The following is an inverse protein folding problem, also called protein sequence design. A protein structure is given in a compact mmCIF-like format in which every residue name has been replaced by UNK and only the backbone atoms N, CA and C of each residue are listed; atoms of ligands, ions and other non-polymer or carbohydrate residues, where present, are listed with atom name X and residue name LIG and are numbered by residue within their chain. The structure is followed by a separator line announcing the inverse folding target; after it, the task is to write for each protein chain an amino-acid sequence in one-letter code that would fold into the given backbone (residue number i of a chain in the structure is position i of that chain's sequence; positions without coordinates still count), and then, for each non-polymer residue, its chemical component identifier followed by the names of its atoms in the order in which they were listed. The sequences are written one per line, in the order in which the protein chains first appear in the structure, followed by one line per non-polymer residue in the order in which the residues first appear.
data_IF_097760602887
#
_entry.id   IF_097760602887
#
_cell.length_a   1.000
_cell.length_b   1.000
_cell.length_c   1.000
_cell.angle_alpha   90.00
_cell.angle_beta   90.00
_cell.angle_gamma   90.00
#
_symmetry.space_group_name_H-M   'P 1'
#
loop_
_entity.id
_entity.type
_entity.pdbx_description
1 polymer ?
#
# COMPACT_ATOMS: atom_id res chain seq x y z
N UNK A 1 4.55 -0.64 -8.39
CA UNK A 1 5.07 -1.78 -9.43
C UNK A 1 3.73 -2.70 -10.05
N UNK A 2 3.53 -3.04 -11.19
CA UNK A 2 2.33 -3.76 -11.70
C UNK A 2 2.04 -4.92 -11.02
N UNK A 3 0.25 -5.51 -10.91
CA UNK A 3 -0.06 -6.62 -10.87
C UNK A 3 0.69 -7.59 -11.25
N UNK A 4 1.16 -8.98 -10.82
CA UNK A 4 1.63 -10.32 -11.21
C UNK A 4 3.68 -10.04 -11.17
N UNK A 5 3.58 -8.98 -10.96
CA UNK A 5 5.15 -8.89 -10.92
C UNK A 5 5.93 -9.26 -10.03
N UNK A 6 4.99 -9.88 -8.88
CA UNK A 6 5.85 -10.63 -8.12
C UNK A 6 6.09 -10.21 -6.30
N UNK A 7 5.48 -8.66 -6.64
CA UNK A 7 5.72 -7.98 -4.97
C UNK A 7 4.88 -9.09 -3.57
N UNK A 8 4.11 -9.47 -3.51
CA UNK A 8 3.86 -10.82 -2.48
C UNK A 8 4.58 -11.96 -2.93
N UNK A 9 5.28 -12.69 -3.86
CA UNK A 9 5.78 -13.15 -3.77
C UNK A 9 6.90 -13.06 -2.96
N UNK A 10 7.81 -12.34 -3.02
CA UNK A 10 9.09 -11.13 -2.44
C UNK A 10 8.85 -11.03 -1.46
N UNK A 11 7.32 -10.64 -0.93
CA UNK A 11 7.29 -10.60 0.70
C UNK A 11 7.34 -11.97 1.31
N UNK A 12 6.73 -13.02 0.73
CA UNK A 12 6.28 -14.33 0.91
C UNK A 12 7.84 -15.19 1.25
N UNK A 13 8.27 -14.40 0.39
CA UNK A 13 9.97 -15.48 0.22
C UNK A 13 11.13 -14.59 1.83
N UNK A 14 11.03 -13.05 1.98
CA UNK A 14 11.46 -12.42 2.21
C UNK A 14 11.08 -13.01 4.00
N UNK A 15 9.96 -13.38 4.18
CA UNK A 15 9.44 -14.24 5.80
C UNK A 15 9.43 -15.48 5.99
N UNK A 16 10.36 -16.27 4.78
CA UNK A 16 10.53 -17.86 4.51
C UNK A 16 9.46 -18.59 4.14
N UNK A 17 8.08 -18.13 3.67
CA UNK A 17 7.24 -18.37 3.90
C UNK A 17 6.96 -19.13 2.63
N UNK A 18 7.90 -18.35 1.50
CA UNK A 18 8.43 -19.62 0.18
C UNK A 18 9.47 -19.63 0.11
N UNK A 19 10.63 -20.57 -0.60
CA UNK A 19 11.76 -20.49 -0.75
C UNK A 19 12.52 -19.91 -1.70
N UNK A 20 13.42 -19.35 -1.34
CA UNK A 20 14.23 -18.54 -2.40
C UNK A 20 14.58 -19.53 -3.43
N UNK A 21 14.28 -18.53 -4.72
CA UNK A 21 14.80 -19.19 -6.23
C UNK A 21 16.48 -19.23 -5.98
N UNK A 22 16.65 -18.39 -5.83
CA UNK A 22 18.04 -18.25 -5.88
C UNK A 22 18.82 -16.57 -5.03
N UNK A 23 20.08 -17.05 -5.00
CA UNK A 23 21.07 -15.40 -3.96
C UNK A 23 20.44 -15.60 -3.15
N UNK A 24 20.63 -15.23 -2.02
CA UNK A 24 20.76 -15.34 -0.25
C UNK A 24 20.07 -13.82 0.36
N UNK A 25 19.38 -14.47 1.19
CA UNK A 25 19.05 -13.30 2.54
C UNK A 25 19.42 -13.32 3.78
N UNK A 26 19.74 -12.24 4.10
CA UNK A 26 20.87 -12.04 5.31
C UNK A 26 20.03 -11.50 6.51
N UNK A 27 19.63 -11.48 7.06
CA UNK A 27 18.91 -10.88 8.49
C UNK A 27 19.55 -10.70 9.39
N UNK A 28 19.66 -9.45 10.20
CA UNK A 28 20.26 -9.24 11.25
C UNK A 28 20.32 -10.38 12.23
N UNK A 29 21.22 -10.26 13.32
CA UNK A 29 21.93 -11.04 14.14
C UNK A 29 20.55 -11.46 15.38
N UNK A 30 19.30 -10.41 15.25
CA UNK A 30 18.43 -10.60 16.49
C UNK A 30 17.15 -10.37 15.62
N UNK A 31 16.96 -10.26 13.99
CA UNK A 31 15.52 -10.27 13.39
C UNK A 31 14.87 -11.02 14.01
N UNK A 32 13.56 -10.77 14.80
CA UNK A 32 12.43 -11.97 14.71
C UNK A 32 11.69 -11.11 13.24
N UNK A 33 10.65 -12.02 12.63
CA UNK A 33 10.03 -11.65 11.05
C UNK A 33 8.44 -11.99 11.98
N UNK A 34 7.33 -10.98 11.55
CA UNK A 34 6.45 -10.80 11.69
C UNK A 34 5.56 -10.90 10.76
N UNK A 35 4.58 -11.73 10.43
CA UNK A 35 3.81 -11.77 8.97
C UNK A 35 2.41 -11.66 9.20
N UNK A 36 1.96 -10.23 8.29
CA UNK A 36 0.32 -10.52 8.73
C UNK A 36 -0.40 -10.53 7.55
N UNK A 37 -1.32 -11.27 7.63
CA UNK A 37 -1.87 -11.77 6.18
C UNK A 37 -3.37 -11.71 6.23
N UNK A 38 -4.49 -11.29 5.36
CA UNK A 38 -5.72 -11.49 5.64
C UNK A 38 -6.49 -12.67 5.99
N UNK A 39 -5.77 -14.04 6.18
CA UNK A 39 -6.12 -14.97 6.85
C UNK A 39 -5.87 -14.97 8.58
N UNK A 40 -5.23 -13.83 8.44
CA UNK A 40 -4.20 -13.99 10.32
C UNK A 40 -5.42 -13.07 10.72
N UNK A 41 -6.00 -12.30 10.01
CA UNK A 41 -7.00 -11.24 10.77
C UNK A 41 -8.16 -11.77 11.31
N UNK A 42 -8.39 -12.48 11.11
CA UNK A 42 -9.43 -13.80 11.40
C UNK A 42 -9.59 -14.44 12.93
N UNK A 43 -8.98 -13.56 13.50
CA UNK A 43 -8.68 -14.05 15.27
C UNK A 43 -11.08 -14.29 15.69
N UNK A 44 -10.59 -15.73 16.22
CA UNK A 44 -11.67 -16.28 16.20
C UNK A 44 -11.96 -16.71 17.95
N UNK A 45 -10.73 -16.58 18.68
CA UNK A 45 -10.79 -16.61 20.39
C UNK A 45 -11.64 -16.27 21.20
N UNK A 46 -12.53 -17.44 21.30
CA UNK A 46 -12.95 -17.12 22.71
C UNK A 46 -12.98 -16.41 24.03
N UNK A 47 -11.45 -15.95 24.26
CA UNK A 47 -10.74 -15.47 25.22
C UNK A 47 -11.27 -13.67 25.48
N UNK A 48 -10.94 -13.25 26.45
CA UNK A 48 -10.86 -11.78 26.84
C UNK A 48 -9.80 -11.13 26.10
N UNK A 49 -9.85 -9.87 24.54
CA UNK A 49 -8.78 -8.84 24.22
C UNK A 49 -7.70 -9.43 25.30
N UNK A 50 -7.78 -8.95 26.55
CA UNK A 50 -7.23 -9.17 27.23
C UNK A 50 -5.88 -10.30 27.51
N UNK A 51 -6.76 -11.44 27.95
CA UNK A 51 -5.98 -12.81 27.85
C UNK A 51 -5.15 -13.26 26.46
N UNK A 52 -6.22 -13.09 25.52
CA UNK A 52 -5.43 -13.24 23.88
C UNK A 52 -4.08 -12.22 24.08
N UNK A 53 -3.65 -11.23 24.45
CA UNK A 53 -2.52 -10.72 24.03
C UNK A 53 -1.64 -11.31 25.45
N UNK A 54 -2.34 -11.55 27.05
CA UNK A 54 -1.33 -11.91 27.53
C UNK A 54 -0.43 -12.89 27.52
N UNK A 55 -1.29 -13.88 26.58
CA UNK A 55 -0.84 -15.16 26.38
C UNK A 55 0.64 -15.48 25.69
N UNK A 56 0.55 -14.65 24.95
CA UNK A 56 1.66 -14.13 24.16
C UNK A 56 2.78 -13.56 24.67
N UNK A 57 2.60 -13.06 26.17
CA UNK A 57 3.35 -12.44 26.81
C UNK A 57 3.99 -12.58 28.51
N UNK A 58 3.89 -14.11 28.56
CA UNK A 58 3.06 -14.46 30.53
C UNK A 58 4.28 -13.33 31.60
N UNK A 59 5.18 -13.28 31.08
CA UNK A 59 5.98 -12.72 31.92
C UNK A 59 5.54 -11.40 32.20
N UNK A 60 4.69 -10.96 31.92
CA UNK A 60 4.48 -9.22 31.89
C UNK A 60 3.14 -9.06 32.64
N UNK A 61 3.10 -8.09 33.28
CA UNK A 61 2.44 -7.25 34.25
C UNK A 61 0.85 -7.14 33.23
N UNK A 62 -0.24 -7.19 34.46
CA UNK A 62 -1.42 -6.88 33.10
C UNK A 62 -1.44 -5.98 33.05
N UNK A 63 -1.15 -4.63 34.18
CA UNK A 63 -0.62 -3.05 33.63
C UNK A 63 0.20 -2.51 32.38
N UNK A 64 1.16 -3.46 32.37
CA UNK A 64 1.92 -3.35 30.96
C UNK A 64 1.36 -4.31 29.43
N UNK A 65 0.06 -4.86 29.59
CA UNK A 65 -0.36 -5.35 28.70
C UNK A 65 -1.57 -3.93 28.62
N UNK A 66 -2.23 -3.75 29.28
CA UNK A 66 -3.31 -2.66 29.25
C UNK A 66 -2.64 -1.35 28.53
N UNK A 67 -1.17 -0.91 28.93
CA UNK A 67 -0.86 -0.25 28.46
C UNK A 67 -0.91 -0.28 26.55
N UNK A 68 -0.21 -1.77 26.52
CA UNK A 68 -0.27 -2.08 24.94
C UNK A 68 -1.60 -2.16 24.34
N UNK A 69 -2.64 -2.87 25.24
CA UNK A 69 -3.66 -2.42 24.39
C UNK A 69 -4.33 -1.26 24.33
N UNK A 70 -4.13 0.01 25.38
CA UNK A 70 -4.35 1.10 25.42
C UNK A 70 -3.83 2.20 24.34
N UNK A 71 -2.94 1.53 23.78
CA UNK A 71 -2.13 1.98 22.59
C UNK A 71 -2.66 1.72 21.27
N UNK A 72 -3.50 0.39 21.03
CA UNK A 72 -4.24 0.07 20.06
C UNK A 72 -5.70 0.50 20.28
N UNK A 73 -6.05 1.10 21.03
CA UNK A 73 -7.40 1.92 21.63
C UNK A 73 -8.26 0.85 22.18
N UNK A 74 -7.90 -0.16 22.77
CA UNK A 74 -8.75 -0.44 23.64
C UNK A 74 -8.24 -0.41 25.33
N UNK A 75 -9.56 0.18 25.69
CA UNK A 75 -9.60 1.16 26.46
C UNK A 75 -10.88 0.67 27.80
N UNK A 76 -10.58 1.00 29.16
CA UNK A 76 -11.80 0.64 30.10
C UNK A 76 -12.29 -1.11 29.92
N UNK A 77 -13.25 -1.32 29.35
CA UNK A 77 -13.91 -2.46 29.17
C UNK A 77 -13.81 -3.08 28.01
N UNK A 78 -13.13 -2.45 27.31
CA UNK A 78 -12.99 -3.11 25.72
C UNK A 78 -12.18 -3.97 25.91
N UNK A 79 -10.80 -4.21 26.92
CA UNK A 79 -10.29 -5.68 26.98
C UNK A 79 -10.73 -6.53 27.42
N UNK A 80 -11.79 -6.38 28.17
CA UNK A 80 -13.03 -7.55 28.93
C UNK A 80 -13.68 -8.54 27.50
N UNK A 81 -14.22 -7.22 26.18
CA UNK A 81 -14.61 -7.94 25.60
C UNK A 81 -14.44 -9.54 25.15
N UNK A 82 -14.81 -9.80 24.48
CA UNK A 82 -14.14 -11.85 24.08
C UNK A 82 -13.79 -11.23 22.28
N UNK A 83 -12.93 -11.92 22.18
CA UNK A 83 -12.02 -11.81 20.38
C UNK A 83 -12.92 -12.33 19.77
N UNK A 84 -13.74 -13.10 19.81
CA UNK A 84 -14.65 -13.39 18.34
C UNK A 84 -16.43 -12.57 18.60
N UNK A 85 -16.69 -11.71 19.46
CA UNK A 85 -17.31 -10.66 18.86
C UNK A 85 -16.76 -9.24 18.93
N UNK A 86 -15.52 -9.16 18.09
CA UNK A 86 -15.14 -7.89 17.92
C UNK A 86 -15.37 -7.79 16.64
N UNK A 87 -15.53 -6.30 16.51
CA UNK A 87 -15.45 -6.14 14.56
C UNK A 87 -14.27 -6.56 13.56
N UNK A 88 -13.99 -6.38 12.74
CA UNK A 88 -13.13 -6.74 11.66
C UNK A 88 -12.09 -5.20 12.20
N UNK A 89 -12.13 -3.96 12.24
CA UNK A 89 -11.44 -3.49 13.03
C UNK A 89 -10.95 -3.75 14.20
N UNK A 90 -11.35 -3.88 15.05
CA UNK A 90 -11.11 -4.56 16.26
C UNK A 90 -9.86 -5.28 16.28
N UNK A 91 -10.32 -6.41 15.74
CA UNK A 91 -9.51 -8.09 15.40
C UNK A 91 -8.83 -7.43 14.68
N UNK A 92 -8.27 -6.52 14.17
CA UNK A 92 -7.14 -6.14 13.35
C UNK A 92 -6.12 -4.88 14.35
N UNK A 93 -6.25 -4.19 15.15
CA UNK A 93 -6.17 -3.24 15.76
C UNK A 93 -5.46 -4.50 16.84
N UNK A 94 -5.88 -5.60 17.52
CA UNK A 94 -5.79 -6.52 18.33
C UNK A 94 -4.33 -7.57 18.05
N UNK A 95 -4.88 -7.58 16.76
CA UNK A 95 -3.63 -8.25 15.82
C UNK A 95 -2.52 -7.72 15.67
N UNK A 96 -2.47 -6.30 15.89
CA UNK A 96 -1.34 -5.87 15.55
C UNK A 96 -0.74 -5.26 17.11
N UNK A 97 -1.53 -5.34 17.70
CA UNK A 97 -0.77 -5.06 19.31
C UNK A 97 -0.60 -6.69 19.68
N UNK A 98 -0.92 -7.75 19.18
CA UNK A 98 -0.21 -9.12 19.13
C UNK A 98 1.18 -9.44 18.85
N UNK A 99 1.60 -8.31 17.17
CA UNK A 99 3.00 -8.29 16.68
C UNK A 99 3.53 -7.39 17.02
N UNK A 100 3.65 -6.26 17.25
CA UNK A 100 3.79 -4.77 18.30
C UNK A 100 5.37 -5.21 18.92
N UNK A 101 4.78 -6.28 19.91
CA UNK A 101 6.00 -6.63 20.55
C UNK A 101 7.09 -7.91 20.51
N UNK A 102 6.65 -8.82 19.12
CA UNK A 102 6.90 -9.60 18.79
C UNK A 102 8.32 -9.96 17.79
N UNK A 103 8.33 -8.27 16.78
CA UNK A 103 8.97 -8.82 15.53
C UNK A 103 9.92 -7.15 15.71
N UNK A 104 10.43 -7.39 14.98
CA UNK A 104 11.66 -5.93 14.36
C UNK A 104 11.42 -6.24 12.68
N UNK A 105 10.90 -7.19 11.94
CA UNK A 105 10.74 -6.80 10.60
C UNK A 105 9.06 -7.36 10.47
N UNK A 106 7.70 -6.05 10.43
CA UNK A 106 6.80 -6.23 10.37
C UNK A 106 6.29 -6.45 9.02
N UNK A 107 5.58 -7.63 8.50
CA UNK A 107 5.28 -7.54 7.35
C UNK A 107 3.90 -7.82 7.21
N UNK A 108 3.11 -6.59 6.50
CA UNK A 108 1.85 -6.66 5.58
C UNK A 108 2.10 -7.30 4.75
N UNK A 109 0.97 -7.85 4.10
CA UNK A 109 0.15 -8.61 2.89
C UNK A 109 -0.34 -7.84 2.32
N UNK A 110 -0.90 -8.12 1.03
CA UNK A 110 -1.84 -6.78 0.10
C UNK A 110 -3.16 -6.32 0.36
N UNK A 111 -2.98 -4.90 1.14
CA UNK A 111 -3.86 -4.07 1.41
C UNK A 111 -4.19 -4.45 2.48
N UNK A 112 -3.47 -3.73 4.15
CA UNK A 112 -4.02 -3.80 5.20
C UNK A 112 -4.99 -3.31 5.69
N UNK A 113 -5.26 -2.50 4.71
CA UNK A 113 -6.50 -1.13 5.16
C UNK A 113 -8.20 -1.51 4.64
N UNK A 114 -8.21 -2.71 4.13
CA UNK A 114 -8.93 -3.07 2.95
C UNK A 114 -10.48 -3.39 3.62
N UNK A 115 -10.12 -4.01 5.51
CA UNK A 115 -11.27 -4.43 5.55
C UNK A 115 -11.73 -3.22 7.12
N UNK A 116 -10.80 -2.13 7.25
CA UNK A 116 -10.98 -1.29 8.42
C UNK A 116 -12.17 0.25 7.99
N UNK A 117 -12.76 0.29 8.87
CA UNK A 117 -13.49 1.46 8.80
C UNK A 117 -12.46 2.49 8.93
N UNK A 118 -12.77 4.13 8.58
CA UNK A 118 -11.87 4.93 8.24
C UNK A 118 -11.26 5.55 9.77
N UNK A 119 -11.92 5.33 10.80
CA UNK A 119 -11.29 5.41 12.45
C UNK A 119 -10.36 4.75 12.55
N UNK A 120 -10.36 3.03 12.01
CA UNK A 120 -9.45 2.09 12.35
C UNK A 120 -8.49 2.35 11.76
N UNK A 121 -8.53 2.86 10.26
CA UNK A 121 -7.37 3.03 8.86
C UNK A 121 -6.40 4.15 10.09
N UNK A 122 -6.77 5.30 10.48
CA UNK A 122 -6.12 6.05 11.01
C UNK A 122 -5.37 6.15 12.22
N UNK A 123 -6.18 4.90 13.04
CA UNK A 123 -5.71 4.09 14.40
C UNK A 123 -4.56 3.54 13.86
N UNK A 124 -4.46 2.50 12.99
CA UNK A 124 -3.66 1.23 12.45
C UNK A 124 -2.50 2.27 11.72
N UNK A 125 -2.76 3.51 11.18
CA UNK A 125 -1.72 4.20 10.70
C UNK A 125 -0.77 5.09 11.84
N UNK A 126 -1.23 5.55 12.60
CA UNK A 126 -0.80 6.31 13.81
C UNK A 126 0.10 4.97 14.42
N UNK A 127 -0.26 3.80 14.60
CA UNK A 127 -0.21 2.71 15.26
C UNK A 127 1.25 1.94 14.47
N UNK A 128 1.49 2.35 13.36
CA UNK A 128 2.64 1.45 12.74
C UNK A 128 3.69 3.06 12.79
N UNK A 129 3.06 3.94 12.56
CA UNK A 129 4.30 5.36 12.81
C UNK A 129 4.74 5.27 13.66
N UNK A 130 4.52 4.96 15.21
CA UNK A 130 5.01 4.87 16.12
C UNK A 130 5.62 3.29 16.54
N UNK A 131 5.62 2.48 15.55
CA UNK A 131 6.14 0.93 15.77
C UNK A 131 7.81 0.99 15.42
N UNK A 132 8.52 0.60 16.53
CA UNK A 132 10.35 0.62 16.83
C UNK A 132 10.95 0.20 15.67
N UNK A 133 9.92 -1.11 14.87
CA UNK A 133 10.46 -2.26 14.35
C UNK A 133 10.64 -1.53 12.20
N UNK A 134 10.94 -2.65 11.48
CA UNK A 134 10.66 -2.19 10.22
C UNK A 134 9.56 -2.85 10.09
N UNK A 135 9.05 -2.19 8.63
CA UNK A 135 7.84 -2.33 8.25
C UNK A 135 8.19 -2.57 6.87
N UNK A 136 7.05 -3.76 6.17
CA UNK A 136 7.72 -3.99 4.69
C UNK A 136 5.77 -3.93 4.46
N UNK A 137 5.77 -3.56 3.48
CA UNK A 137 4.22 -3.94 3.37
C UNK A 137 3.60 -3.47 2.08
N UNK A 138 2.92 -4.02 1.18
CA UNK A 138 2.25 -3.40 0.06
C UNK A 138 0.80 -3.16 -0.23
N UNK A 139 0.97 -1.69 -0.71
CA UNK A 139 -0.71 -1.13 -0.53
C UNK A 139 -0.54 -0.70 -2.17
N UNK A 140 -2.11 -0.55 -2.23
CA UNK A 140 -2.62 0.81 -3.77
C UNK A 140 -3.51 1.90 -3.42
N UNK A 141 -3.38 2.31 -1.72
CA UNK A 141 -3.60 3.46 -1.05
C UNK A 141 -2.68 4.51 -0.97
N UNK A 142 -2.29 5.55 -1.73
CA UNK A 142 -1.42 6.50 -1.93
C UNK A 142 -1.35 7.20 -0.55
N UNK A 143 -2.72 7.43 0.38
CA UNK A 143 -2.56 8.21 1.31
C UNK A 143 -1.61 7.12 2.46
N UNK A 144 -1.97 6.15 2.79
CA UNK A 144 -1.36 5.03 3.57
C UNK A 144 0.40 5.08 3.28
N UNK A 145 0.37 4.80 1.87
CA UNK A 145 2.31 5.08 1.55
C UNK A 145 2.93 6.22 1.51
N UNK A 146 2.14 7.55 1.58
CA UNK A 146 2.55 8.42 1.87
C UNK A 146 2.96 8.90 3.54
N UNK A 147 1.75 8.21 4.13
CA UNK A 147 1.91 8.55 5.63
C UNK A 147 2.88 7.87 6.45
N UNK A 148 3.54 6.40 5.72
CA UNK A 148 3.92 5.58 6.86
C UNK A 148 5.19 5.33 5.48
N UNK A 149 5.51 5.55 4.96
CA UNK A 149 6.56 5.03 3.77
C UNK A 149 7.57 5.60 3.79
N UNK A 150 8.94 5.50 4.44
CA UNK A 150 9.73 6.07 4.46
C UNK A 150 11.06 5.78 3.22
N UNK A 151 10.13 4.40 2.31
CA UNK A 151 11.60 3.93 1.17
C UNK A 151 10.45 3.55 0.57
N UNK A 152 10.32 4.13 -0.89
CA UNK A 152 9.93 2.93 -1.96
C UNK A 152 10.42 2.10 -2.76
N UNK A 153 9.77 0.90 -2.96
CA UNK A 153 10.68 0.08 -3.54
C UNK A 153 9.57 -0.05 -4.87
N UNK A 154 10.24 0.13 -6.06
CA UNK A 154 9.85 -0.18 -7.13
C UNK A 154 10.07 -1.49 -7.42
N UNK A 155 9.05 -2.51 -8.05
CA UNK A 155 9.18 -3.92 -8.85
C UNK A 155 8.92 -4.00 -10.22
N UNK A 156 10.10 -4.03 -10.89
CA UNK A 156 9.77 -3.98 -12.49
C UNK A 156 10.50 -5.46 -13.10
N UNK A 157 10.03 -6.11 -14.39
CA UNK A 157 10.21 -7.19 -14.72
C UNK A 157 11.70 -7.59 -14.96
N UNK A 158 12.93 -6.22 -14.53
CA UNK A 158 14.20 -6.14 -15.09
C UNK A 158 15.00 -6.25 -13.45
N UNK A 159 14.01 -5.98 -12.46
CA UNK A 159 14.40 -5.93 -11.40
C UNK A 159 13.67 -4.95 -10.21
N UNK A 160 14.31 -4.72 -8.94
CA UNK A 160 14.02 -3.56 -8.29
C UNK A 160 14.55 -2.33 -8.23
N UNK A 161 14.00 -1.06 -7.54
CA UNK A 161 14.54 -0.13 -7.54
C UNK A 161 13.64 0.60 -6.49
N UNK A 162 15.32 0.79 -5.63
CA UNK A 162 15.08 1.81 -4.16
C UNK A 162 14.89 3.25 -4.88
N UNK A 163 14.12 3.45 -3.58
CA UNK A 163 13.64 5.52 -3.89
C UNK A 163 13.51 6.26 -2.08
N UNK A 164 14.52 7.05 -1.75
CA UNK A 164 14.29 6.93 -0.19
C UNK A 164 13.29 8.25 -0.11
N UNK A 165 12.23 8.24 0.15
CA UNK A 165 11.22 9.42 0.60
C UNK A 165 10.01 8.47 0.53
N UNK A 166 8.67 9.40 0.46
CA UNK A 166 7.59 8.48 0.60
C UNK A 166 6.96 8.67 -1.16
N UNK A 167 5.85 8.31 -0.80
CA UNK A 167 5.01 8.09 -2.49
C UNK A 167 5.28 9.22 -3.11
N UNK A 168 4.91 10.57 -2.93
CA UNK A 168 5.71 11.69 -3.84
C UNK A 168 6.68 12.14 -4.23
N UNK A 169 7.36 11.97 -3.57
CA UNK A 169 8.93 11.69 -3.82
C UNK A 169 9.74 10.31 -5.02
N UNK A 170 8.40 9.58 -4.54
CA UNK A 170 9.13 8.35 -5.70
C UNK A 170 8.97 9.01 -6.94
N UNK A 171 7.29 9.61 -6.92
CA UNK A 171 6.44 10.24 -7.97
C UNK A 171 7.59 11.15 -8.87
N UNK A 172 7.92 12.02 -8.14
CA UNK A 172 9.01 13.41 -8.41
C UNK A 172 9.99 12.42 -9.13
N UNK A 173 10.96 11.84 -8.16
CA UNK A 173 12.01 10.88 -8.81
C UNK A 173 11.90 10.37 -10.18
N UNK A 174 10.70 9.55 -10.37
CA UNK A 174 10.43 8.71 -11.61
C UNK A 174 10.13 10.10 -12.94
N UNK A 175 9.61 11.07 -12.76
CA UNK A 175 9.20 12.05 -13.26
C UNK A 175 11.22 12.64 -14.14
N UNK A 176 12.07 13.18 -13.05
CA UNK A 176 13.47 13.29 -13.37
C UNK A 176 14.08 12.39 -14.35
N UNK A 177 13.41 11.22 -14.12
CA UNK A 177 14.09 10.20 -14.52
C UNK A 177 13.58 9.87 -15.88
N UNK A 178 12.28 10.32 -16.21
CA UNK A 178 11.67 10.09 -17.84
C UNK A 178 12.12 11.43 -18.54
N UNK A 179 12.12 12.37 -18.05
CA UNK A 179 12.42 13.71 -18.63
C UNK A 179 14.28 13.61 -19.37
N UNK A 180 15.23 13.49 -17.93
CA UNK A 180 16.41 12.58 -18.45
C UNK A 180 17.01 11.71 -19.65
N UNK A 181 16.16 10.35 -19.44
CA UNK A 181 16.03 9.76 -20.64
C UNK A 181 15.45 10.46 -21.95
N UNK A 182 13.81 11.12 -21.85
CA UNK A 182 13.91 11.88 -22.94
C UNK A 182 15.10 12.86 -23.59
N UNK A 183 15.58 13.43 -22.73
CA UNK A 183 16.41 14.47 -23.19
C UNK A 183 17.91 13.76 -24.01
N UNK A 184 18.28 12.50 -23.28
CA UNK A 184 19.55 11.64 -24.00
C UNK A 184 18.62 11.11 -24.86
N UNK A 185 17.46 10.79 -25.03
CA UNK A 185 17.24 9.82 -26.76
C UNK A 185 16.93 11.18 -27.74
N UNK A 186 16.85 12.40 -27.28
CA UNK A 186 16.73 13.60 -28.45
C UNK A 186 18.11 13.95 -28.69
N UNK A 187 19.54 13.90 -27.81
CA UNK A 187 20.79 13.76 -28.27
C UNK A 187 20.75 13.14 -29.36
N UNK A 188 20.72 11.53 -28.53
CA UNK A 188 21.20 10.47 -29.36
C UNK A 188 20.53 10.63 -30.88
N UNK A 189 19.79 11.12 -30.88
CA UNK A 189 18.82 11.83 -32.28
C UNK A 189 19.38 12.83 -33.09
N UNK A 190 20.16 13.65 -32.36
CA UNK A 190 20.06 14.60 -32.78
C UNK A 190 21.73 14.22 -32.71
N UNK A 191 22.84 13.31 -32.82
CA UNK A 191 24.07 12.86 -33.29
C UNK A 191 23.53 12.13 -34.11
N UNK A 192 22.59 11.67 -34.72
CA UNK A 192 22.51 10.77 -35.86
C UNK A 192 21.44 12.16 -36.92
N UNK A 193 21.44 13.13 -36.51
CA UNK A 193 20.90 13.54 -37.84
C UNK A 193 22.09 15.25 -37.93
N UNK A 194 23.45 15.06 -36.84
CA UNK A 194 24.45 15.77 -38.03
C UNK A 194 24.63 15.38 -39.18
N UNK A 195 24.75 14.12 -39.54
CA UNK A 195 25.07 13.59 -40.85
C UNK A 195 23.62 14.18 -41.95
N UNK A 196 22.93 14.66 -41.94
CA UNK A 196 21.87 15.26 -43.18
C UNK A 196 20.59 16.45 -42.86
N UNK A 197 21.10 17.42 -43.75
CA UNK A 197 20.30 18.36 -43.71
C UNK A 197 20.25 19.48 -42.63
N UNK A 198 20.89 20.63 -42.96
CA UNK A 198 20.70 21.87 -42.76
C UNK A 198 19.67 22.70 -43.98
N UNK A 199 18.48 22.72 -43.80
CA UNK A 199 17.71 24.00 -43.89
C UNK A 199 16.35 23.88 -44.19
N UNK A 200 15.54 24.01 -42.97
CA UNK A 200 14.18 24.83 -43.09
C UNK A 200 13.57 24.95 -41.63
N UNK A 201 13.76 26.26 -41.01
CA UNK A 201 13.89 26.38 -40.07
C UNK A 201 13.11 27.97 -39.93
N UNK A 202 12.14 27.97 -39.83
CA UNK A 202 11.91 29.84 -39.22
C UNK A 202 10.09 29.70 -39.26
N UNK A 203 9.57 28.29 -39.64
CA UNK A 203 8.17 28.54 -39.88
C UNK A 203 7.47 27.52 -38.90
N UNK A 204 8.25 26.38 -38.19
CA UNK A 204 7.79 25.16 -37.49
C UNK A 204 7.63 25.92 -36.58
N UNK A 205 8.97 26.40 -35.66
CA UNK A 205 9.18 26.36 -34.48
C UNK A 205 7.83 26.92 -33.34
N UNK A 206 6.87 28.42 -34.27
CA UNK A 206 5.61 28.67 -33.87
C UNK A 206 4.65 27.60 -33.95
N UNK A 207 4.44 26.54 -34.37
CA UNK A 207 3.48 25.42 -34.78
C UNK A 207 4.00 24.36 -34.04
N UNK A 208 5.33 23.80 -33.57
CA UNK A 208 5.44 23.27 -32.20
C UNK A 208 5.06 24.07 -31.23
N UNK A 209 5.20 24.66 -31.20
CA UNK A 209 5.37 25.54 -29.37
C UNK A 209 3.58 25.39 -29.10
N UNK A 210 2.27 26.22 -30.19
CA UNK A 210 1.45 26.06 -29.68
C UNK A 210 0.79 24.25 -29.95
N UNK A 211 1.32 23.21 -30.88
CA UNK A 211 1.01 21.84 -30.54
C UNK A 211 1.57 21.46 -29.19
N UNK A 212 2.82 21.80 -28.80
CA UNK A 212 3.15 21.25 -27.49
C UNK A 212 2.81 21.65 -26.39
N UNK A 213 2.04 22.69 -26.16
CA UNK A 213 1.15 23.59 -25.19
C UNK A 213 0.09 23.06 -24.93
N UNK A 214 -0.36 22.68 -26.35
CA UNK A 214 -1.83 21.88 -26.21
C UNK A 214 -1.76 20.61 -26.05
N UNK A 215 -0.90 19.88 -26.34
CA UNK A 215 -0.22 18.04 -25.58
C UNK A 215 -0.39 18.52 -24.37
N UNK A 216 0.63 19.41 -23.62
CA UNK A 216 0.56 19.67 -22.53
C UNK A 216 -0.97 20.31 -21.41
N UNK A 217 -1.50 20.83 -21.66
CA UNK A 217 -2.81 21.16 -21.39
C UNK A 217 -3.68 20.07 -21.14
N UNK A 218 -3.70 18.76 -22.33
CA UNK A 218 -4.38 18.33 -22.88
C UNK A 218 -3.85 16.56 -21.55
N UNK A 219 -2.45 16.33 -21.06
CA UNK A 219 -1.90 15.58 -20.35
C UNK A 219 -2.67 15.98 -19.00
N UNK A 220 -2.43 17.64 -18.98
CA UNK A 220 -2.89 17.67 -17.14
C UNK A 220 -4.31 17.92 -17.25
N UNK A 221 -5.61 18.11 -18.22
CA UNK A 221 -6.97 17.42 -17.93
C UNK A 221 -6.80 16.17 -17.83
N UNK A 222 -6.35 15.30 -18.58
CA UNK A 222 -5.83 13.58 -18.19
C UNK A 222 -5.91 14.02 -16.75
N UNK A 223 -5.14 14.07 -16.37
CA UNK A 223 -4.42 13.71 -15.26
C UNK A 223 -5.22 13.96 -14.01
N UNK A 224 -6.06 15.31 -13.90
CA UNK A 224 -6.65 15.50 -13.14
C UNK A 224 -8.22 15.06 -13.00
N UNK A 225 -8.52 14.63 -14.54
CA UNK A 225 -9.25 13.52 -14.37
C UNK A 225 -9.20 12.01 -13.87
N UNK A 226 -7.99 11.89 -14.28
CA UNK A 226 -7.68 10.39 -13.38
C UNK A 226 -7.52 10.39 -12.22
N UNK A 227 -7.32 11.47 -11.20
CA UNK A 227 -7.07 11.64 -10.37
C UNK A 227 -8.88 12.00 -9.59
N UNK A 228 -9.48 12.63 -10.00
CA UNK A 228 -11.32 12.31 -9.62
C UNK A 228 -11.76 11.49 -9.96
N UNK A 229 -11.31 10.61 -10.99
CA UNK A 229 -11.60 9.05 -11.05
C UNK A 229 -11.36 8.01 -9.56
N UNK A 230 -9.65 8.21 -9.85
CA UNK A 230 -8.85 7.57 -8.57
C UNK A 230 -9.64 8.03 -7.27
N UNK A 231 -10.13 9.22 -6.90
CA UNK A 231 -10.83 9.40 -5.46
C UNK A 231 -12.40 9.45 -5.40
N UNK A 232 -13.05 8.78 -6.44
CA UNK A 232 -14.59 8.31 -6.50
C UNK A 232 -14.59 6.98 -6.52
N UNK A 233 -13.34 6.17 -7.22
CA UNK A 233 -12.80 5.26 -6.80
C UNK A 233 -12.69 4.08 -5.38
N UNK A 234 -11.75 5.27 -5.39
CA UNK A 234 -11.10 4.82 -3.38
C UNK A 234 -12.58 5.12 -2.78
N UNK A 235 -13.68 5.75 -2.79
CA UNK A 235 -14.38 5.99 -1.77
C UNK A 235 -15.71 4.94 -2.22
N UNK A 236 -15.71 4.67 -3.32
CA UNK A 236 -16.98 3.21 -3.55
C UNK A 236 -15.99 2.13 -3.48
N UNK A 237 -15.15 2.12 -3.37
CA UNK A 237 -14.44 0.62 -2.52
C UNK A 237 -14.45 1.09 -0.87
N UNK A 238 -14.05 2.21 -0.35
CA UNK A 238 -14.56 2.22 1.14
C UNK A 238 -15.99 1.96 1.74
N UNK A 239 -17.28 2.58 0.57
CA UNK A 239 -18.34 2.52 0.52
C UNK A 239 -18.91 0.74 0.86
N UNK A 240 -18.71 0.04 -0.25
CA UNK A 240 -18.30 -1.55 -0.67
C UNK A 240 -18.21 -2.46 0.38
N UNK A 241 -16.65 -1.76 1.26
CA UNK A 241 -16.00 -2.09 2.60
C UNK A 241 -17.06 -2.24 3.73
N UNK A 242 -17.42 -0.85 3.99
CA UNK A 242 -18.83 -0.38 5.42
C UNK A 242 -19.75 -1.31 4.65
N UNK A 243 -20.55 -1.46 3.87
CA UNK A 243 -21.68 -2.28 3.62
C UNK A 243 -21.31 -3.45 4.18
N UNK A 244 -20.47 -4.40 3.43
CA UNK A 244 -19.78 -5.90 4.26
C UNK A 244 -19.50 -5.85 5.23
N UNK A 245 -19.25 -5.23 6.54
CA UNK A 245 -19.48 -5.03 7.58
C UNK A 245 -20.88 -4.44 8.21
N UNK A 246 -21.40 -4.80 7.46
CA UNK A 246 -23.04 -4.88 8.21
C UNK A 246 -23.64 -6.37 8.14
N UNK A 247 -24.45 -6.72 9.26
CA UNK A 247 -24.63 -7.64 10.06
C UNK A 247 -25.57 -8.73 9.10
N UNK A 248 -26.32 -7.84 8.32
CA UNK A 248 -26.97 -8.01 7.43
C UNK A 248 -26.98 -8.60 6.29
N UNK A 249 -25.93 -7.97 5.78
CA UNK A 249 -24.63 -8.34 4.44
C UNK A 249 -24.25 -9.64 4.64
N UNK A 250 -23.40 -9.80 5.56
CA UNK A 250 -22.30 -10.41 6.26
C UNK A 250 -23.12 -12.06 6.06
N UNK A 251 -24.19 -11.86 6.61
CA UNK A 251 -24.74 -13.27 6.63
C UNK A 251 -25.59 -13.75 5.86
N UNK A 252 -25.66 -13.06 4.49
CA UNK A 252 -26.41 -13.06 3.15
C UNK A 252 -25.25 -13.20 2.76
N UNK A 253 -24.98 -14.63 1.82
CA UNK A 253 -23.82 -15.17 1.09
C UNK A 253 -23.78 -14.64 -0.65
N UNK A 254 -24.83 -14.39 -0.62
CA UNK A 254 -25.02 -13.87 -1.82
C UNK A 254 -24.28 -12.45 -2.50
N UNK A 255 -25.30 -11.52 -1.23
CA UNK A 255 -24.47 -10.13 -1.05
C UNK A 255 -23.26 -9.89 -0.74
N UNK A 256 -22.73 -10.31 0.03
CA UNK A 256 -21.63 -10.59 0.54
C UNK A 256 -20.37 -11.34 -1.36
N UNK A 257 -20.83 -12.41 -1.26
CA UNK A 257 -19.95 -12.17 -2.85
C UNK A 257 -20.17 -11.12 -3.65
N UNK A 258 -21.61 -10.69 -3.83
CA UNK A 258 -21.51 -9.55 -5.12
C UNK A 258 -20.86 -8.10 -4.42
N UNK A 259 -21.11 -7.79 -3.18
CA UNK A 259 -19.95 -6.70 -2.75
C UNK A 259 -18.45 -6.88 -2.82
N UNK A 260 -17.99 -8.03 -2.61
CA UNK A 260 -16.78 -9.08 -2.95
C UNK A 260 -16.73 -8.52 -4.34
N UNK A 261 -17.01 -9.03 -5.29
CA UNK A 261 -17.24 -9.12 -7.01
C UNK A 261 -16.69 -7.17 -7.19
N UNK A 262 -17.62 -6.44 -7.11
CA UNK A 262 -17.67 -5.19 -6.87
C UNK A 262 -16.35 -4.43 -6.59
N UNK A 263 -16.05 -4.91 -5.06
CA UNK A 263 -14.75 -4.35 -4.92
C UNK A 263 -13.41 -5.02 -5.21
N UNK A 264 -13.38 -5.87 -5.57
CA UNK A 264 -12.28 -6.48 -6.75
C UNK A 264 -12.71 -5.72 -8.26
N UNK A 265 -13.25 -5.47 -8.78
CA UNK A 265 -13.26 -4.98 -9.82
C UNK A 265 -12.94 -3.31 -9.81
N UNK A 266 -13.90 -2.56 -8.58
CA UNK A 266 -13.06 -1.44 -8.37
C UNK A 266 -11.60 -1.68 -7.99
N UNK A 267 -11.01 -1.81 -7.63
CA UNK A 267 -9.57 -2.32 -7.08
C UNK A 267 -8.74 -2.35 -8.24
N UNK A 268 -9.40 -3.39 -9.16
CA UNK A 268 -8.84 -3.52 -10.70
C UNK A 268 -8.56 -2.50 -11.50
N UNK A 269 -9.90 -1.26 -11.60
CA UNK A 269 -9.63 -0.74 -12.15
C UNK A 269 -9.24 1.09 -11.71
N UNK A 270 -8.90 0.96 -10.06
CA UNK A 270 -8.04 2.11 -9.13
C UNK A 270 -6.83 2.00 -10.10
N UNK A 271 -6.32 0.30 -9.97
CA UNK A 271 -4.85 -0.21 -10.24
C UNK A 271 -4.49 0.84 -11.66
N UNK A 272 -5.05 0.40 -13.01
CA UNK A 272 -5.67 0.86 -13.90
C UNK A 272 -5.15 2.36 -14.27
N UNK A 273 -6.00 2.79 -13.27
CA UNK A 273 -5.89 4.32 -13.39
C UNK A 273 -5.17 5.03 -12.59
N UNK A 274 -4.39 4.70 -11.77
CA UNK A 274 -2.87 4.51 -11.05
C UNK A 274 -1.52 3.93 -12.31
N UNK A 275 -1.89 3.35 -12.58
CA UNK A 275 -0.73 3.37 -13.99
C UNK A 275 -0.81 3.83 -15.06
N UNK A 276 -1.95 4.76 -15.25
CA UNK A 276 -2.41 6.05 -16.58
C UNK A 276 -2.11 6.95 -15.87
N UNK A 277 -1.81 7.33 -14.28
CA UNK A 277 -1.72 8.32 -13.35
C UNK A 277 -0.38 8.46 -13.70
N UNK A 278 -0.13 7.01 -13.45
CA UNK A 278 1.64 7.23 -13.43
C UNK A 278 2.62 7.20 -14.55
N UNK A 279 2.37 7.13 -15.91
CA UNK A 279 2.09 7.51 -17.25
C UNK A 279 2.16 9.13 -17.54
N UNK A 280 1.06 9.31 -16.51
CA UNK A 280 0.85 10.81 -17.33
C UNK A 280 1.02 11.95 -16.26
N UNK A 281 1.87 11.51 -14.96
CA UNK A 281 1.92 11.96 -13.70
C UNK A 281 3.80 12.68 -14.39
#
# INVERSE_FOLDING_TARGET
GPNGVGKSTLLKTIVEKLPSMGGSIHYGSNVSIGYYDQEQAALSSNKKVLNELWDDYPLKSEKEIRTVLGNFLFSGDDVLKVVSTLSGGEKARLALAKFARKSQLFNFGDEPTNHLDLDSKEVLENALIDYPGTILFVSHDRYFINRIATKVLELNRKGATEFLGDYDYFIEKKLEQEELKALAALEAKATNTIANDSAKQDKNSYQQDKEAKRLERQRKRRMEEVETAIEELELEVAEYEERLCDPNVFQDHEKAAEYTSKIEKAKEKLEELMEEWTELA
#
